data_IF_559972718034
#
_entry.id   IF_559972718034
#
_cell.length_a   1.000
_cell.length_b   1.000
_cell.length_c   1.000
_cell.angle_alpha   90.00
_cell.angle_beta   90.00
_cell.angle_gamma   90.00
#
_symmetry.space_group_name_H-M   'P 1'
#
loop_
_entity.id
_entity.type
_entity.pdbx_description
1 polymer ?
#
# COMPACT_ATOMS: atom_id res chain seq x y z
N UNK A 1 -12.72 -22.16 8.59
CA UNK A 1 -11.30 -22.07 7.90
C UNK A 1 -10.90 -20.66 7.01
N UNK A 2 -10.11 -19.93 7.94
CA UNK A 2 -9.55 -18.63 7.63
C UNK A 2 -8.66 -18.79 6.93
N UNK A 3 -8.67 -19.21 5.29
CA UNK A 3 -7.24 -19.11 4.82
C UNK A 3 -6.45 -18.13 4.88
N UNK A 4 -5.05 -18.14 5.21
CA UNK A 4 -4.40 -17.53 5.43
C UNK A 4 -3.57 -17.12 4.36
N UNK A 5 -3.91 -16.04 3.49
CA UNK A 5 -3.05 -15.76 2.52
C UNK A 5 -1.41 -15.25 2.83
N UNK A 6 -0.30 -16.17 2.32
CA UNK A 6 0.88 -16.27 2.83
C UNK A 6 1.11 -15.01 2.09
N UNK A 7 1.73 -14.33 3.27
CA UNK A 7 1.93 -12.98 2.88
C UNK A 7 3.23 -13.45 2.00
N UNK A 8 3.20 -12.91 0.07
CA UNK A 8 3.99 -13.28 -0.51
C UNK A 8 5.43 -12.13 -0.14
N UNK A 9 6.69 -12.36 -0.01
CA UNK A 9 7.82 -12.08 0.63
C UNK A 9 8.24 -11.21 -0.77
N UNK A 10 8.78 -9.91 0.10
CA UNK A 10 8.73 -8.25 -1.11
C UNK A 10 9.49 -8.47 -1.96
N UNK A 11 9.25 -8.26 -2.90
CA UNK A 11 9.94 -8.39 -4.28
C UNK A 11 10.67 -7.31 -3.85
N UNK A 12 12.46 -7.55 -4.51
CA UNK A 12 13.11 -6.46 -4.25
C UNK A 12 12.85 -4.81 -5.39
N UNK A 13 12.88 -4.23 -4.37
CA UNK A 13 12.34 -2.58 -4.68
C UNK A 13 12.25 -2.21 -6.47
N UNK A 14 11.11 -2.40 -7.26
CA UNK A 14 11.41 -2.17 -8.65
C UNK A 14 10.91 -1.16 -8.58
N UNK A 15 12.19 0.41 -9.47
CA UNK A 15 11.59 2.07 -9.15
C UNK A 15 10.41 1.89 -10.30
N UNK A 16 9.34 2.00 -9.15
CA UNK A 16 8.14 2.78 -9.95
C UNK A 16 7.23 3.64 -8.52
N UNK A 17 6.26 4.02 -8.90
CA UNK A 17 5.62 4.86 -8.34
C UNK A 17 4.80 3.94 -7.39
N UNK A 18 4.34 5.16 -5.91
CA UNK A 18 3.72 4.38 -5.12
C UNK A 18 1.97 4.59 -5.63
N UNK A 19 1.09 4.25 -5.50
CA UNK A 19 0.10 4.18 -5.96
C UNK A 19 -0.87 4.70 -4.30
N UNK A 20 -1.59 5.54 -4.23
CA UNK A 20 -2.96 5.47 -4.01
C UNK A 20 -4.36 5.41 -4.39
N UNK A 21 -4.89 4.46 -3.90
CA UNK A 21 -6.26 3.93 -4.69
C UNK A 21 -7.58 4.16 -3.05
N UNK A 22 -8.59 4.79 -3.85
CA UNK A 22 -9.87 4.62 -3.18
C UNK A 22 -10.57 3.35 -2.99
N UNK A 23 -10.78 2.74 -1.77
CA UNK A 23 -11.95 1.22 -1.87
C UNK A 23 -13.02 1.71 -0.90
N UNK A 24 -13.79 1.96 -0.92
CA UNK A 24 -15.41 1.74 -0.45
C UNK A 24 -15.02 3.26 0.58
N UNK A 25 -14.48 2.65 1.87
CA UNK A 25 -15.07 4.11 2.70
C UNK A 25 -12.97 4.03 3.06
N UNK A 26 -12.04 3.69 2.08
CA UNK A 26 -10.85 3.84 3.15
C UNK A 26 -10.34 4.15 1.24
N UNK A 27 -8.59 4.54 2.11
CA UNK A 27 -7.61 4.68 1.18
C UNK A 27 -6.84 3.16 1.52
N UNK A 28 -6.04 2.92 0.28
CA UNK A 28 -4.97 1.90 0.17
C UNK A 28 -3.88 2.64 -0.25
N UNK A 29 -2.51 2.61 0.27
CA UNK A 29 -1.44 2.43 -0.71
C UNK A 29 -1.15 1.06 -0.98
N UNK A 30 -0.45 1.12 -2.26
CA UNK A 30 0.02 -0.07 -2.95
C UNK A 30 1.46 0.48 -3.29
N UNK A 31 2.29 -0.36 -3.15
CA UNK A 31 3.74 0.09 -3.46
C UNK A 31 3.56 -0.76 -4.71
N UNK A 32 5.18 -0.02 -5.80
CA UNK A 32 5.47 0.17 -7.28
C UNK A 32 5.52 -1.54 -7.58
N UNK A 33 5.16 -2.51 -6.67
CA UNK A 33 5.22 -3.97 -6.69
C UNK A 33 4.18 -4.72 -6.75
N UNK A 34 3.15 -3.62 -6.44
CA UNK A 34 1.53 -4.16 -6.23
C UNK A 34 1.27 -4.45 -5.08
N UNK A 35 2.09 -4.61 -3.96
CA UNK A 35 1.54 -5.25 -3.15
C UNK A 35 0.81 -4.24 -1.85
N UNK A 36 -0.53 -4.38 -1.07
CA UNK A 36 -0.54 -3.47 -0.07
C UNK A 36 0.03 -3.07 1.12
N UNK A 37 0.66 -2.10 1.18
CA UNK A 37 1.14 -1.42 2.37
C UNK A 37 0.34 -0.81 3.52
N UNK A 38 -0.43 -0.01 3.11
CA UNK A 38 -1.55 0.71 4.39
C UNK A 38 -2.84 0.50 4.01
N UNK A 39 -4.00 0.46 4.53
CA UNK A 39 -5.22 1.30 4.82
C UNK A 39 -5.29 2.18 5.70
N UNK A 40 -6.10 3.19 5.09
CA UNK A 40 -6.10 4.43 6.10
C UNK A 40 -7.50 4.84 6.10
N UNK A 41 -8.34 5.59 6.63
CA UNK A 41 -9.69 6.18 6.31
C UNK A 41 -10.03 7.49 5.77
N UNK A 42 -8.73 8.32 6.26
CA UNK A 42 -8.31 9.67 5.43
C UNK A 42 -7.34 9.47 4.31
N UNK A 43 -7.70 10.35 3.32
CA UNK A 43 -6.50 10.59 2.16
C UNK A 43 -5.29 11.23 2.57
N UNK A 44 -5.38 11.66 4.13
CA UNK A 44 -4.18 12.36 4.57
C UNK A 44 -3.30 11.58 4.73
N UNK A 45 -3.99 10.50 5.08
CA UNK A 45 -2.77 9.46 6.03
C UNK A 45 -2.65 8.69 5.20
N UNK A 46 -3.08 8.28 3.42
CA UNK A 46 -2.25 7.73 2.97
C UNK A 46 -1.27 8.45 1.72
N UNK A 47 -1.77 9.86 1.65
CA UNK A 47 -0.42 10.42 1.52
C UNK A 47 0.66 11.17 2.11
N UNK A 48 0.42 10.90 3.81
CA UNK A 48 1.62 10.80 4.73
C UNK A 48 2.81 9.88 4.30
N UNK A 49 1.73 8.62 4.54
CA UNK A 49 2.53 7.51 4.46
C UNK A 49 3.63 7.06 3.12
N UNK A 50 3.00 8.17 2.19
CA UNK A 50 3.92 7.87 0.77
C UNK A 50 5.14 8.90 1.17
N UNK A 51 4.65 9.82 1.54
CA UNK A 51 5.74 11.07 1.69
C UNK A 51 6.49 10.33 2.80
N UNK A 52 6.18 9.59 4.07
CA UNK A 52 7.37 9.19 4.75
C UNK A 52 8.03 7.82 4.21
N UNK A 53 7.86 7.08 3.38
CA UNK A 53 8.05 5.99 2.81
C UNK A 53 9.58 6.09 1.50
N UNK A 54 8.90 7.13 0.86
CA UNK A 54 9.42 7.54 -0.74
C UNK A 54 10.58 8.07 0.01
N UNK A 55 10.80 9.27 1.02
CA UNK A 55 11.72 10.19 0.76
C UNK A 55 11.73 11.87 0.49
#
# INVERSE_FOLDING_TARGET
MARRKKSPEPPPPLIGSWIIQKRARSWMVIDPAGQLVCITLYKRGAMEVVRRLCG
#
